data_IF_124927833689
#
_entry.id   IF_124927833689
#
_cell.length_a   1.000
_cell.length_b   1.000
_cell.length_c   1.000
_cell.angle_alpha   90.00
_cell.angle_beta   90.00
_cell.angle_gamma   90.00
#
_symmetry.space_group_name_H-M   'P 1'
#
loop_
_entity.id
_entity.type
_entity.pdbx_description
1 polymer ?
#
# COMPACT_ATOMS: atom_id res chain seq x y z
N UNK A 1 53.96 61.45 18.78
CA UNK A 1 52.90 60.96 20.15
C UNK A 1 52.71 59.49 19.22
N UNK A 2 53.60 58.50 20.35
CA UNK A 2 52.94 58.30 21.45
C UNK A 2 52.80 56.52 21.28
N UNK A 3 53.68 55.45 21.39
CA UNK A 3 53.86 54.11 21.81
C UNK A 3 52.70 52.89 21.17
N UNK A 4 53.69 52.06 20.68
CA UNK A 4 53.38 50.71 20.64
C UNK A 4 53.69 49.74 21.78
N UNK A 5 53.86 48.38 21.88
CA UNK A 5 53.01 47.20 21.38
C UNK A 5 52.99 46.30 22.68
N UNK A 6 51.42 45.61 22.88
CA UNK A 6 51.68 44.03 23.24
C UNK A 6 51.87 43.70 24.86
N UNK A 7 52.19 42.68 25.44
CA UNK A 7 52.34 41.04 25.27
C UNK A 7 51.55 39.78 26.11
N UNK A 8 51.40 38.94 25.24
CA UNK A 8 51.82 38.01 26.03
C UNK A 8 51.01 36.90 27.21
N UNK A 9 50.42 35.70 27.76
CA UNK A 9 51.09 34.35 27.30
C UNK A 9 50.08 33.77 28.20
N UNK A 10 49.55 32.42 28.59
CA UNK A 10 50.61 30.77 28.53
C UNK A 10 49.50 30.12 28.59
N UNK A 11 49.96 28.91 28.19
CA UNK A 11 49.35 27.59 28.73
C UNK A 11 50.01 26.85 30.16
N UNK A 12 49.91 25.46 30.07
CA UNK A 12 49.52 24.26 29.69
C UNK A 12 48.93 22.97 30.33
N UNK A 13 48.42 22.19 29.86
CA UNK A 13 48.84 20.72 30.35
C UNK A 13 48.41 20.36 31.65
N UNK A 14 47.35 19.10 31.96
CA UNK A 14 46.87 18.65 32.49
C UNK A 14 45.99 16.92 32.08
N UNK A 15 46.49 15.71 32.61
CA UNK A 15 46.38 14.52 32.69
C UNK A 15 45.38 13.61 33.56
N UNK A 16 44.55 12.79 33.40
CA UNK A 16 44.02 11.65 34.50
C UNK A 16 42.72 12.05 35.06
N UNK A 17 41.97 11.24 35.18
CA UNK A 17 41.72 9.71 35.86
C UNK A 17 40.52 9.18 35.64
N UNK A 18 40.64 7.95 34.83
CA UNK A 18 39.97 6.89 35.63
C UNK A 18 38.53 6.36 36.04
N UNK A 19 37.50 6.17 35.48
CA UNK A 19 36.47 5.02 36.77
C UNK A 19 35.73 4.54 35.48
N UNK A 20 35.13 3.19 35.30
CA UNK A 20 34.50 2.37 34.87
C UNK A 20 34.12 1.66 36.12
N UNK A 21 32.93 1.14 36.56
CA UNK A 21 31.84 0.46 35.18
C UNK A 21 30.29 0.20 35.89
N UNK A 22 29.59 0.00 34.77
CA UNK A 22 28.56 -0.74 35.11
C UNK A 22 27.39 -0.76 35.70
N UNK A 23 26.01 -0.91 35.18
CA UNK A 23 24.94 -1.17 35.68
C UNK A 23 23.78 -1.16 35.10
N UNK A 24 23.23 -2.04 34.95
CA UNK A 24 21.78 -1.82 34.38
C UNK A 24 20.94 -1.25 34.88
N UNK A 25 19.70 -0.78 33.61
CA UNK A 25 18.81 -0.77 34.37
C UNK A 25 17.07 -0.50 32.69
N UNK A 26 16.86 -1.46 32.75
CA UNK A 26 16.00 -1.97 31.70
C UNK A 26 14.59 -1.27 31.51
N UNK A 27 15.01 -0.11 30.49
CA UNK A 27 13.45 0.89 30.41
C UNK A 27 12.79 0.32 29.31
N UNK A 28 12.10 -0.61 29.63
CA UNK A 28 10.73 -0.77 28.63
C UNK A 28 9.97 0.11 27.86
N UNK A 29 10.60 0.26 26.74
CA UNK A 29 9.59 0.96 25.86
C UNK A 29 8.60 0.10 25.35
N UNK A 30 7.34 0.20 25.77
CA UNK A 30 5.86 0.03 25.29
C UNK A 30 5.92 0.81 24.13
N UNK A 31 5.65 -0.07 23.00
CA UNK A 31 5.22 0.37 21.76
C UNK A 31 3.98 1.04 21.62
N UNK A 32 3.88 2.48 21.46
CA UNK A 32 2.60 3.62 21.15
C UNK A 32 1.81 3.10 20.28
N UNK A 33 0.10 2.90 20.74
CA UNK A 33 -0.86 2.34 20.17
C UNK A 33 -1.57 3.51 19.90
N UNK A 34 -0.59 4.37 19.01
CA UNK A 34 -1.19 5.72 18.83
C UNK A 34 -1.07 5.56 17.17
N UNK A 35 -1.26 4.24 16.29
CA UNK A 35 -1.31 4.52 15.05
C UNK A 35 -2.52 4.03 14.32
N UNK A 36 -3.48 3.17 15.34
CA UNK A 36 -4.72 2.90 15.18
C UNK A 36 -6.13 3.81 15.20
N UNK A 37 -5.85 4.81 16.49
CA UNK A 37 -6.52 5.81 16.03
C UNK A 37 -7.12 6.66 15.75
N UNK A 38 -5.51 7.04 15.03
CA UNK A 38 -5.80 8.14 14.00
C UNK A 38 -6.62 7.74 12.43
N UNK A 39 -6.40 6.57 12.30
CA UNK A 39 -7.42 5.97 11.26
C UNK A 39 -8.69 5.99 11.42
N UNK A 40 -9.19 6.02 12.70
CA UNK A 40 -10.80 6.27 12.93
C UNK A 40 -11.07 7.14 12.82
N UNK A 41 -10.25 8.39 13.76
CA UNK A 41 -11.03 9.60 13.75
C UNK A 41 -11.23 10.19 12.24
N UNK A 42 -10.99 10.08 11.09
CA UNK A 42 -10.94 10.63 9.93
C UNK A 42 -12.32 10.34 9.22
N UNK A 43 -12.96 9.38 9.99
CA UNK A 43 -14.38 8.39 9.19
C UNK A 43 -15.52 9.25 10.27
N UNK A 44 -15.35 10.04 11.25
CA UNK A 44 -16.31 10.96 11.67
C UNK A 44 -17.04 11.46 10.34
N UNK A 45 -16.72 11.84 9.49
CA UNK A 45 -16.95 12.96 8.58
C UNK A 45 -16.92 11.73 7.24
N UNK A 46 -17.63 11.01 7.23
CA UNK A 46 -18.16 10.32 6.07
C UNK A 46 -19.19 10.83 5.93
N UNK A 47 -20.12 10.75 4.83
CA UNK A 47 -21.71 11.01 4.19
C UNK A 47 -22.40 9.17 4.69
N UNK A 48 -23.30 9.28 4.91
CA UNK A 48 -24.45 8.67 5.32
C UNK A 48 -23.94 7.09 3.92
N UNK A 49 -23.98 7.61 2.76
CA UNK A 49 -23.69 6.95 1.58
C UNK A 49 -22.40 6.57 1.54
N UNK A 50 -21.64 7.36 1.67
CA UNK A 50 -19.98 6.71 1.83
C UNK A 50 -19.40 5.79 2.83
N UNK A 51 -20.87 5.83 4.47
CA UNK A 51 -20.25 5.07 5.53
C UNK A 51 -20.86 3.84 4.72
N UNK A 52 -22.41 3.31 4.43
CA UNK A 52 -22.72 2.57 3.36
C UNK A 52 -22.08 1.85 2.50
N UNK A 53 -21.34 2.79 1.59
CA UNK A 53 -20.50 2.14 0.65
C UNK A 53 -19.05 1.46 0.99
N UNK A 54 -19.05 2.34 2.19
CA UNK A 54 -17.50 1.68 3.14
C UNK A 54 -17.79 0.26 3.30
N UNK A 55 -19.07 0.01 4.62
CA UNK A 55 -19.63 -1.20 5.36
C UNK A 55 -19.66 -2.14 4.19
N UNK A 56 -20.58 -2.11 2.99
CA UNK A 56 -20.48 -2.95 2.20
C UNK A 56 -19.26 -3.48 1.27
N UNK A 57 -18.20 -2.72 0.94
CA UNK A 57 -17.51 -3.37 0.27
C UNK A 57 -15.94 -4.03 1.99
N UNK A 58 -16.40 -3.66 2.48
CA UNK A 58 -15.83 -4.33 3.37
C UNK A 58 -16.83 -5.62 3.87
N UNK A 59 -17.84 -5.58 3.87
CA UNK A 59 -18.77 -7.38 3.92
C UNK A 59 -18.25 -7.90 2.80
N UNK A 60 -17.99 -7.08 1.41
CA UNK A 60 -17.39 -8.72 0.61
C UNK A 60 -15.85 -8.88 0.49
N UNK A 61 -15.32 -8.54 1.61
CA UNK A 61 -13.85 -8.55 1.66
C UNK A 61 -13.81 -9.57 2.31
N UNK A 62 -15.25 -9.41 3.51
CA UNK A 62 -15.28 -10.86 4.20
C UNK A 62 -15.83 -12.16 3.73
N UNK A 63 -17.16 -12.03 2.85
CA UNK A 63 -17.69 -12.91 1.78
C UNK A 63 -16.68 -13.65 0.61
N UNK A 64 -15.30 -13.27 0.57
CA UNK A 64 -14.29 -13.41 -0.31
C UNK A 64 -13.73 -14.60 0.27
N UNK A 65 -14.09 -14.84 1.37
CA UNK A 65 -13.49 -15.52 2.59
C UNK A 65 -14.15 -16.20 3.11
N UNK A 66 -15.12 -16.38 2.49
CA UNK A 66 -16.09 -17.75 3.24
C UNK A 66 -15.96 -18.84 2.08
N UNK A 67 -16.21 -20.07 2.84
CA UNK A 67 -15.83 -21.58 2.56
C UNK A 67 -17.46 -21.87 1.63
N UNK A 68 -17.94 -21.18 1.09
CA UNK A 68 -18.76 -21.64 -0.21
C UNK A 68 -18.30 -20.76 -1.01
N UNK A 69 -18.17 -21.54 -2.17
CA UNK A 69 -17.49 -20.99 -3.27
C UNK A 69 -18.80 -19.85 -4.24
N UNK A 70 -20.24 -20.31 -4.22
CA UNK A 70 -21.44 -19.05 -4.58
C UNK A 70 -21.18 -17.72 -3.93
N UNK A 71 -21.35 -17.83 -2.76
CA UNK A 71 -20.74 -16.67 -1.71
C UNK A 71 -19.53 -15.63 -2.30
N UNK A 72 -18.62 -16.30 -2.32
CA UNK A 72 -17.29 -15.85 -2.97
C UNK A 72 -17.42 -15.34 -4.33
N UNK A 73 -18.17 -15.84 -5.18
CA UNK A 73 -18.56 -15.56 -6.87
C UNK A 73 -19.38 -14.43 -6.47
N UNK A 74 -20.32 -14.14 -5.95
CA UNK A 74 -21.27 -13.04 -5.86
C UNK A 74 -20.78 -11.86 -5.38
N UNK A 75 -19.43 -11.93 -4.28
CA UNK A 75 -18.60 -11.23 -3.66
C UNK A 75 -17.69 -10.15 -4.68
N UNK A 76 -17.35 -11.58 -5.08
CA UNK A 76 -16.11 -11.13 -6.22
C UNK A 76 -16.62 -9.74 -7.10
N UNK A 77 -17.91 -10.70 -7.72
CA UNK A 77 -18.80 -9.49 -9.05
C UNK A 77 -18.89 -8.31 -8.65
N UNK A 78 -19.89 -8.43 -6.96
CA UNK A 78 -20.26 -7.43 -7.22
C UNK A 78 -19.03 -6.43 -6.41
N UNK A 79 -17.99 -6.55 -5.94
CA UNK A 79 -16.94 -6.20 -5.58
C UNK A 79 -16.26 -5.16 -7.28
N UNK A 80 -16.06 -5.89 -8.56
CA UNK A 80 -15.99 -5.52 -9.64
C UNK A 80 -16.59 -4.56 -9.98
N UNK A 81 -17.48 -4.79 -9.96
CA UNK A 81 -18.73 -3.93 -10.60
C UNK A 81 -18.96 -2.60 -9.93
N UNK A 82 -18.88 -2.55 -8.38
CA UNK A 82 -18.49 -1.11 -7.32
C UNK A 82 -17.31 -0.47 -8.25
N UNK A 83 -16.20 -1.05 -7.63
CA UNK A 83 -14.58 -1.03 -8.49
C UNK A 83 -14.96 -0.20 -9.74
N UNK A 84 -15.42 -1.07 -11.11
CA UNK A 84 -15.73 -0.54 -12.26
C UNK A 84 -16.39 0.90 -12.26
N UNK A 85 -17.92 0.98 -12.02
CA UNK A 85 -18.95 1.84 -11.79
C UNK A 85 -18.08 2.95 -11.20
N UNK A 86 -16.66 2.68 -10.51
CA UNK A 86 -15.96 4.42 -9.74
C UNK A 86 -14.75 4.93 -10.57
N UNK A 87 -14.20 3.55 -11.45
CA UNK A 87 -12.61 3.95 -11.99
C UNK A 87 -13.07 4.93 -13.33
N UNK A 88 -14.34 4.83 -13.92
CA UNK A 88 -14.99 5.65 -14.90
C UNK A 88 -14.14 6.79 -15.02
N UNK A 89 -14.55 7.60 -13.80
CA UNK A 89 -14.45 8.97 -13.39
C UNK A 89 -12.56 9.70 -13.18
N UNK A 90 -12.65 11.10 -13.33
CA UNK A 90 -11.16 11.39 -13.59
C UNK A 90 -10.94 11.39 -12.14
N UNK A 91 -11.44 11.02 -11.26
CA UNK A 91 -11.35 11.02 -9.34
C UNK A 91 -10.75 10.00 -8.88
N UNK A 92 -9.99 10.27 -7.95
CA UNK A 92 -9.76 8.73 -7.07
C UNK A 92 -11.05 8.50 -6.24
N UNK A 93 -10.89 7.14 -7.37
CA UNK A 93 -12.18 6.41 -6.85
C UNK A 93 -12.61 6.15 -4.62
N UNK A 94 -13.66 6.67 -4.75
CA UNK A 94 -13.91 5.62 -3.13
C UNK A 94 -13.50 4.54 -2.86
N UNK A 95 -14.52 3.75 -3.66
CA UNK A 95 -14.23 1.92 -3.60
C UNK A 95 -12.73 1.93 -3.58
N UNK A 96 -11.36 2.49 -4.20
CA UNK A 96 -10.02 2.10 -4.08
C UNK A 96 -9.74 2.48 -2.41
N UNK A 97 -10.13 3.89 -2.23
CA UNK A 97 -10.09 4.55 -0.87
C UNK A 97 -10.01 3.44 0.32
N UNK A 98 -11.30 3.20 0.45
CA UNK A 98 -12.03 1.94 1.44
C UNK A 98 -11.44 0.85 1.54
N UNK A 99 -11.13 -0.06 -0.19
CA UNK A 99 -10.25 -1.08 0.16
C UNK A 99 -8.84 -0.95 0.42
N UNK A 100 -8.17 0.36 0.32
CA UNK A 100 -6.54 -0.21 0.53
C UNK A 100 -6.18 -0.78 2.03
N UNK A 101 -6.85 -0.61 2.86
CA UNK A 101 -6.43 -1.34 4.59
C UNK A 101 -6.58 -2.63 4.05
N UNK A 102 -7.63 -2.98 2.97
CA UNK A 102 -8.06 -4.84 3.16
C UNK A 102 -7.07 -5.26 1.71
N UNK A 103 -6.31 -4.70 0.47
CA UNK A 103 -5.76 -5.06 0.12
C UNK A 103 -4.05 -6.01 0.28
N UNK A 104 -3.83 -5.85 1.31
CA UNK A 104 -2.96 -6.94 2.17
C UNK A 104 -3.42 -8.31 2.18
N UNK A 105 -4.58 -8.01 3.00
CA UNK A 105 -5.70 -9.25 2.91
C UNK A 105 -6.20 -9.95 1.92
N UNK A 106 -6.38 -9.42 0.94
CA UNK A 106 -6.75 -9.82 -0.56
C UNK A 106 -5.64 -10.66 -1.36
N UNK A 107 -4.91 -9.92 -1.43
CA UNK A 107 -3.66 -10.41 -1.58
C UNK A 107 -2.75 -11.89 -1.17
N UNK A 108 -2.68 -11.98 0.69
CA UNK A 108 -2.86 -13.33 1.54
C UNK A 108 -3.83 -14.64 1.02
N UNK A 109 -5.28 -13.73 0.60
CA UNK A 109 -6.46 -14.97 0.18
C UNK A 109 -5.93 -15.31 -1.37
N UNK A 110 -5.71 -14.06 -2.03
CA UNK A 110 -5.17 -14.83 -3.17
C UNK A 110 -4.24 -16.07 -3.42
N UNK A 111 -3.16 -15.95 -2.96
CA UNK A 111 -2.18 -17.19 -2.39
C UNK A 111 -2.50 -18.17 -2.46
N UNK A 112 -3.28 -18.21 -1.24
CA UNK A 112 -4.16 -19.74 -1.04
C UNK A 112 -4.91 -20.21 -1.57
N UNK A 113 -5.19 -19.68 -2.77
CA UNK A 113 -6.70 -20.13 -3.19
C UNK A 113 -6.18 -20.85 -3.93
N UNK A 114 -7.14 -22.55 -4.77
CA UNK A 114 -6.67 -22.84 -5.63
C UNK A 114 -6.45 -22.31 -7.26
N UNK A 115 -5.64 -22.68 -8.07
CA UNK A 115 -6.32 -22.53 -9.29
C UNK A 115 -7.49 -22.21 -9.89
N UNK A 116 -8.46 -21.52 -10.33
CA UNK A 116 -9.98 -21.29 -10.19
C UNK A 116 -10.38 -20.07 -10.78
N UNK A 117 -11.53 -19.85 -11.68
CA UNK A 117 -12.48 -18.78 -12.01
C UNK A 117 -12.35 -17.48 -10.57
N UNK A 118 -12.45 -18.26 -9.62
CA UNK A 118 -12.36 -17.36 -8.55
C UNK A 118 -11.21 -16.57 -8.44
N UNK A 119 -9.94 -17.29 -8.13
CA UNK A 119 -8.75 -16.59 -8.20
C UNK A 119 -8.33 -15.53 -9.47
N UNK A 120 -9.00 -16.08 -10.85
CA UNK A 120 -8.74 -14.95 -11.92
C UNK A 120 -10.09 -13.98 -11.63
N UNK A 121 -10.76 -14.22 -11.18
CA UNK A 121 -11.36 -12.77 -10.66
C UNK A 121 -10.44 -12.00 -9.75
N UNK A 122 -10.13 -12.66 -8.60
CA UNK A 122 -9.53 -11.91 -7.77
C UNK A 122 -8.34 -11.43 -8.32
N UNK A 123 -7.49 -12.13 -9.11
CA UNK A 123 -6.34 -10.83 -9.60
C UNK A 123 -7.24 -9.96 -10.75
N UNK A 124 -7.87 -9.93 -11.74
CA UNK A 124 -8.39 -8.16 -12.06
C UNK A 124 -8.71 -7.29 -10.52
N UNK A 125 -9.12 -8.01 -9.67
CA UNK A 125 -9.67 -6.89 -8.76
C UNK A 125 -8.43 -6.46 -7.75
N UNK A 126 -7.15 -7.35 -7.78
CA UNK A 126 -6.03 -6.77 -7.38
C UNK A 126 -5.25 -6.13 -8.23
N UNK A 127 -5.29 -6.36 -9.76
CA UNK A 127 -4.37 -5.77 -10.30
C UNK A 127 -4.97 -4.06 -10.68
N UNK A 128 -6.13 -4.06 -10.18
CA UNK A 128 -6.80 -2.21 -10.43
C UNK A 128 -6.60 -1.83 -8.45
N UNK A 129 -6.61 -2.48 -8.03
CA UNK A 129 -6.06 -1.94 -6.55
C UNK A 129 -5.13 -1.75 -6.30
N UNK A 130 -3.46 -2.51 -7.26
CA UNK A 130 -2.33 -2.21 -7.24
C UNK A 130 -2.03 -0.72 -8.20
N UNK A 131 -2.87 -0.47 -8.46
CA UNK A 131 -3.09 0.85 -9.10
C UNK A 131 -2.62 2.49 -7.77
N UNK A 132 -3.22 2.37 -6.82
CA UNK A 132 -2.82 2.96 -5.40
C UNK A 132 -2.07 2.66 -4.86
N UNK A 133 -2.00 0.91 -4.83
CA UNK A 133 -1.66 0.51 -3.41
C UNK A 133 -0.76 -0.46 -3.46
N UNK A 134 -0.08 -0.66 -4.73
CA UNK A 134 1.20 -1.41 -4.75
C UNK A 134 2.75 -0.41 -4.76
N UNK A 135 3.74 -0.95 -3.89
CA UNK A 135 4.51 -0.22 -4.01
C UNK A 135 5.47 -0.34 -5.21
N UNK A 136 6.12 1.19 -5.23
CA UNK A 136 6.95 1.66 -6.48
C UNK A 136 7.99 0.53 -6.81
N UNK A 137 7.74 0.43 -8.07
CA UNK A 137 8.50 -0.22 -8.89
C UNK A 137 8.00 -2.02 -8.44
N UNK A 138 7.10 -2.70 -8.06
CA UNK A 138 6.43 -4.06 -7.76
C UNK A 138 5.48 -4.35 -8.94
N UNK A 139 5.26 -3.44 -9.89
CA UNK A 139 4.47 -3.37 -11.02
C UNK A 139 3.33 -4.54 -10.68
N UNK A 140 2.55 -4.68 -9.95
CA UNK A 140 1.45 -5.40 -9.30
C UNK A 140 0.19 -5.68 -10.14
N UNK A 141 -0.20 -4.16 -10.77
CA UNK A 141 -1.05 -4.19 -11.39
C UNK A 141 -1.03 -5.44 -12.99
N UNK A 142 0.38 -5.32 -13.57
CA UNK A 142 0.80 -5.87 -14.39
C UNK A 142 0.75 -7.35 -14.41
N UNK A 143 1.73 -7.86 -13.02
CA UNK A 143 1.51 -9.09 -12.34
C UNK A 143 -0.18 -9.64 -12.53
N UNK A 144 -0.63 -9.11 -11.70
CA UNK A 144 -2.03 -9.97 -12.04
C UNK A 144 -2.91 -9.79 -12.79
N UNK A 145 -2.87 -8.62 -13.76
CA UNK A 145 -3.78 -8.60 -14.99
C UNK A 145 -3.31 -9.89 -16.15
N UNK A 146 -2.09 -10.43 -15.72
CA UNK A 146 -1.85 -11.31 -16.91
C UNK A 146 -2.39 -12.77 -16.15
N UNK A 147 -2.23 -12.90 -14.75
CA UNK A 147 -2.81 -13.80 -13.84
C UNK A 147 -4.53 -13.77 -13.87
N UNK A 148 -5.34 -12.45 -14.11
CA UNK A 148 -6.11 -12.41 -14.42
C UNK A 148 -7.21 -12.46 -15.53
N UNK A 149 -8.74 -12.98 -15.54
CA UNK A 149 -9.48 -13.12 -16.72
C UNK A 149 -9.00 -12.98 -18.25
N UNK A 150 -7.83 -11.62 -18.16
CA UNK A 150 -7.91 -11.19 -19.17
C UNK A 150 -8.83 -10.50 -20.65
N UNK A 151 -10.26 -10.27 -19.68
CA UNK A 151 -11.09 -9.68 -20.17
C UNK A 151 -10.87 -8.08 -20.72
N UNK A 152 -11.88 -7.37 -21.51
CA UNK A 152 -11.91 -5.96 -21.74
C UNK A 152 -10.65 -5.01 -20.37
N UNK A 153 -9.66 -4.67 -20.87
CA UNK A 153 -9.22 -3.92 -20.15
C UNK A 153 -9.54 -2.48 -20.51
N UNK A 154 -10.02 -1.80 -21.33
CA UNK A 154 -10.98 -0.86 -21.40
C UNK A 154 -12.05 -0.71 -20.17
N UNK A 155 -12.57 -1.71 -19.53
CA UNK A 155 -13.57 -1.85 -18.98
C UNK A 155 -13.17 -1.25 -17.26
N UNK A 156 -12.04 -0.86 -17.32
CA UNK A 156 -11.59 -0.29 -15.82
C UNK A 156 -11.27 1.11 -15.65
N UNK A 157 -11.75 1.60 -17.08
CA UNK A 157 -11.07 3.39 -17.37
C UNK A 157 -9.45 3.52 -17.57
N UNK A 158 -9.28 4.46 -18.56
CA UNK A 158 -8.25 5.38 -19.04
C UNK A 158 -7.03 4.87 -18.09
N UNK A 159 -7.13 5.32 -16.94
CA UNK A 159 -5.97 5.93 -15.69
C UNK A 159 -5.23 4.21 -15.45
N UNK A 160 -6.15 3.00 -15.68
CA UNK A 160 -5.98 1.79 -15.62
C UNK A 160 -5.35 1.08 -16.95
N UNK A 161 -5.25 1.75 -17.39
CA UNK A 161 -5.10 1.69 -19.26
C UNK A 161 -3.86 2.05 -19.31
N UNK A 162 -3.76 3.45 -18.96
CA UNK A 162 -2.22 3.94 -18.82
C UNK A 162 -1.45 3.63 -17.86
N UNK A 163 -1.65 3.25 -16.70
CA UNK A 163 -0.44 2.35 -15.51
C UNK A 163 -0.10 1.41 -16.29
N UNK A 164 -0.69 0.34 -16.78
CA UNK A 164 -0.59 -0.93 -17.48
C UNK A 164 0.26 -0.49 -18.46
N UNK A 165 0.33 0.18 -19.56
CA UNK A 165 1.29 0.50 -20.63
C UNK A 165 2.12 1.11 -20.03
N UNK A 166 2.37 1.87 -19.06
CA UNK A 166 3.68 2.59 -18.32
C UNK A 166 4.16 0.89 -17.21
N UNK A 167 3.62 0.07 -16.64
CA UNK A 167 4.67 -0.79 -16.43
C UNK A 167 4.84 -1.85 -17.14
N UNK A 168 4.34 -2.25 -18.25
CA UNK A 168 4.77 -2.84 -19.99
C UNK A 168 5.94 -2.04 -20.09
N UNK A 169 6.06 -1.06 -20.33
CA UNK A 169 6.86 -0.27 -21.15
C UNK A 169 7.95 -0.36 -20.06
N UNK A 170 8.17 -0.36 -18.68
CA UNK A 170 9.68 -0.65 -17.95
C UNK A 170 9.88 -1.91 -17.68
N UNK A 171 9.09 -3.24 -17.74
CA UNK A 171 9.18 -4.25 -17.93
C UNK A 171 10.01 -4.69 -19.27
N UNK A 172 9.52 -3.91 -20.30
CA UNK A 172 10.42 -4.15 -21.54
C UNK A 172 11.56 -3.94 -21.64
N UNK A 173 11.67 -2.33 -21.30
CA UNK A 173 13.13 -1.62 -21.21
C UNK A 173 13.66 -2.73 -20.26
N UNK A 174 13.59 -3.25 -19.07
CA UNK A 174 14.14 -4.25 -18.41
C UNK A 174 14.90 -5.39 -18.81
N UNK A 175 13.90 -6.37 -19.85
CA UNK A 175 14.41 -7.36 -20.45
C UNK A 175 15.63 -7.04 -21.79
N UNK A 176 15.41 -5.51 -22.12
CA UNK A 176 16.12 -5.12 -23.30
C UNK A 176 17.56 -4.79 -22.53
N UNK A 177 17.78 -4.62 -22.00
CA UNK A 177 18.96 -3.96 -20.87
C UNK A 177 19.69 -5.43 -20.24
N UNK A 178 18.75 -6.58 -20.03
CA UNK A 178 18.92 -7.99 -19.44
C UNK A 178 19.64 -8.78 -20.51
N UNK A 179 19.32 -8.73 -22.05
CA UNK A 179 20.10 -8.93 -23.39
C UNK A 179 21.40 -9.08 -23.26
N UNK A 180 22.78 -9.64 -23.47
CA UNK A 180 23.99 -9.54 -23.29
C UNK A 180 24.38 -9.53 -24.82
#
# INVERSE_FOLDING_TARGET
>A
MSKTPNPNSTGPSGYADAGKPAGDEATVKVPSKDSKKKANKKYEYLSEEDLALKQQLELYVERIQDADPGLQKVALESMRQEIQTATISMTVPKPLKFLRPHYGTLKRFYEKMPDSDLKTLLADILSVLALTMSAEGERESLKYRVLGTQGDIGSWGHEYVRNLAGEIGQEYAKLEVGVP
#
